data_IF_883841696338
#
_entry.id   IF_883841696338
#
_cell.length_a   1.000
_cell.length_b   1.000
_cell.length_c   1.000
_cell.angle_alpha   90.00
_cell.angle_beta   90.00
_cell.angle_gamma   90.00
#
_symmetry.space_group_name_H-M   'P 1'
#
loop_
_entity.id
_entity.type
_entity.pdbx_description
1 polymer ?
#
# COMPACT_ATOMS: atom_id res chain seq x y z
N UNK A 1 -23.13 -37.03 1.40
CA UNK A 1 -22.30 -36.38 0.92
C UNK A 1 -23.01 -36.36 -0.73
N UNK A 2 -23.50 -35.39 -1.59
CA UNK A 2 -23.62 -35.62 -3.32
C UNK A 2 -22.00 -35.26 -3.32
N UNK A 3 -22.15 -35.52 -4.98
CA UNK A 3 -20.64 -35.33 -5.48
C UNK A 3 -20.29 -34.10 -5.48
N UNK A 4 -21.73 -32.98 -5.62
CA UNK A 4 -21.45 -31.58 -5.54
C UNK A 4 -21.56 -31.01 -3.79
N UNK A 5 -21.12 -31.33 -2.73
CA UNK A 5 -20.77 -31.58 -1.58
C UNK A 5 -19.10 -31.27 -1.21
N UNK A 6 -18.38 -32.33 -2.44
CA UNK A 6 -17.15 -32.65 -2.42
C UNK A 6 -16.51 -31.52 -3.10
N UNK A 7 -16.98 -31.25 -4.12
CA UNK A 7 -16.36 -30.20 -5.14
C UNK A 7 -16.46 -28.57 -4.67
N UNK A 8 -17.98 -28.29 -3.65
CA UNK A 8 -17.88 -27.24 -3.56
C UNK A 8 -16.76 -26.60 -2.46
N UNK A 9 -16.73 -27.52 -1.39
CA UNK A 9 -15.58 -27.36 -0.47
C UNK A 9 -13.96 -27.19 -1.21
N UNK A 10 -13.75 -27.92 -2.16
CA UNK A 10 -12.67 -27.38 -2.66
C UNK A 10 -12.38 -26.31 -3.57
N UNK A 11 -14.05 -25.63 -4.26
CA UNK A 11 -13.53 -24.24 -4.46
C UNK A 11 -13.70 -23.03 -3.38
N UNK A 12 -14.49 -23.63 -2.54
CA UNK A 12 -14.12 -22.38 -1.28
C UNK A 12 -13.02 -22.36 -1.22
N UNK A 13 -12.05 -23.33 -0.54
CA UNK A 13 -10.65 -23.42 -0.47
C UNK A 13 -9.69 -22.67 -1.45
N UNK A 14 -9.86 -22.49 -2.67
CA UNK A 14 -9.10 -22.47 -3.54
C UNK A 14 -9.58 -20.49 -3.86
N UNK A 15 -10.88 -20.65 -3.83
CA UNK A 15 -11.51 -19.09 -3.75
C UNK A 15 -10.28 -18.00 -2.84
N UNK A 16 -10.68 -18.61 -1.15
CA UNK A 16 -9.87 -18.02 -0.34
C UNK A 16 -8.28 -17.69 -0.36
N UNK A 17 -8.17 -18.46 -1.04
CA UNK A 17 -6.58 -18.63 -1.33
C UNK A 17 -6.12 -17.64 -2.32
N UNK A 18 -7.15 -17.73 -3.78
CA UNK A 18 -6.61 -16.57 -4.36
C UNK A 18 -8.07 -15.29 -4.83
N UNK A 19 -8.47 -15.62 -4.31
CA UNK A 19 -9.76 -13.84 -5.14
C UNK A 19 -9.03 -12.62 -4.75
N UNK A 20 -8.00 -12.25 -4.81
CA UNK A 20 -7.27 -11.12 -4.40
C UNK A 20 -6.22 -10.39 -5.60
N UNK A 21 -5.67 -11.76 -6.34
CA UNK A 21 -4.64 -11.36 -7.49
C UNK A 21 -5.43 -12.14 -8.80
N UNK A 22 -5.37 -11.64 -10.02
CA UNK A 22 -5.48 -12.23 -11.47
C UNK A 22 -3.97 -13.20 -11.07
N UNK A 23 -4.26 -14.32 -10.78
CA UNK A 23 -3.28 -15.50 -10.73
C UNK A 23 -3.50 -16.22 -11.72
N UNK A 24 -3.01 -16.91 -12.59
CA UNK A 24 -2.89 -18.27 -13.11
C UNK A 24 -4.03 -19.18 -12.52
N UNK A 25 -3.76 -19.34 -11.12
CA UNK A 25 -4.82 -20.02 -9.86
C UNK A 25 -5.76 -19.72 -10.06
N UNK A 26 -6.41 -18.35 -10.63
CA UNK A 26 -7.99 -17.46 -10.35
C UNK A 26 -8.67 -18.34 -11.80
N UNK A 27 -7.47 -17.69 -12.81
CA UNK A 27 -7.88 -18.50 -13.94
C UNK A 27 -8.32 -20.02 -14.53
N UNK A 28 -7.57 -20.77 -13.38
CA UNK A 28 -7.65 -22.55 -13.23
C UNK A 28 -8.75 -22.24 -12.55
N UNK A 29 -9.14 -21.60 -11.52
CA UNK A 29 -10.65 -22.08 -10.87
C UNK A 29 -11.95 -21.45 -11.78
N UNK A 30 -11.89 -20.35 -12.20
CA UNK A 30 -12.77 -20.57 -13.50
C UNK A 30 -13.02 -20.93 -14.55
N UNK A 31 -11.71 -22.01 -15.20
CA UNK A 31 -12.04 -22.77 -15.95
C UNK A 31 -12.53 -24.43 -15.25
N UNK A 32 -11.95 -24.88 -14.68
CA UNK A 32 -12.68 -26.15 -13.23
C UNK A 32 -14.23 -25.33 -13.24
N UNK A 33 -14.60 -24.05 -12.91
CA UNK A 33 -16.08 -24.15 -13.15
C UNK A 33 -16.60 -24.24 -14.11
N UNK A 34 -16.02 -23.76 -14.98
CA UNK A 34 -16.59 -23.72 -16.42
C UNK A 34 -16.99 -25.40 -17.09
N UNK A 35 -15.91 -26.04 -16.31
CA UNK A 35 -16.45 -27.93 -16.85
C UNK A 35 -16.96 -28.25 -15.92
N UNK A 36 -17.11 -27.97 -14.80
CA UNK A 36 -18.15 -28.74 -13.70
C UNK A 36 -19.77 -28.02 -14.43
N UNK A 37 -19.74 -27.13 -14.74
CA UNK A 37 -21.10 -26.45 -15.62
C UNK A 37 -21.41 -26.94 -16.27
N UNK A 38 -20.70 -27.76 -16.84
CA UNK A 38 -21.09 -28.80 -17.96
C UNK A 38 -20.88 -27.57 -19.39
N UNK A 39 -19.23 -26.45 -19.19
CA UNK A 39 -18.80 -25.62 -19.77
C UNK A 39 -19.82 -24.61 -20.30
N UNK A 40 -20.34 -23.89 -19.07
CA UNK A 40 -20.78 -22.67 -19.15
C UNK A 40 -19.93 -21.82 -19.17
N UNK A 41 -19.96 -21.04 -19.41
CA UNK A 41 -19.34 -19.53 -19.68
C UNK A 41 -19.19 -18.43 -18.33
N UNK A 42 -17.97 -18.54 -17.66
CA UNK A 42 -17.68 -17.97 -16.33
C UNK A 42 -17.08 -16.41 -16.47
N UNK A 43 -17.41 -15.52 -16.18
CA UNK A 43 -16.90 -14.28 -16.41
C UNK A 43 -16.93 -13.99 -14.25
N UNK A 44 -15.77 -13.40 -14.52
CA UNK A 44 -15.64 -12.76 -13.33
C UNK A 44 -14.97 -10.96 -13.46
N UNK A 45 -15.88 -10.09 -12.67
CA UNK A 45 -15.10 -9.00 -12.76
C UNK A 45 -14.60 -8.16 -11.47
N UNK A 46 -13.66 -7.41 -10.98
CA UNK A 46 -13.52 -6.92 -10.21
C UNK A 46 -13.03 -5.13 -10.30
N UNK A 47 -13.55 -4.35 -9.69
CA UNK A 47 -14.09 -3.44 -9.88
C UNK A 47 -13.73 -2.05 -9.17
N UNK A 48 -12.87 -0.81 -9.21
CA UNK A 48 -13.33 0.47 -8.08
C UNK A 48 -14.68 0.99 -8.34
N UNK A 49 -15.32 1.33 -9.71
CA UNK A 49 -16.22 1.74 -10.41
C UNK A 49 -16.64 0.92 -11.79
N UNK A 50 -18.16 0.32 -11.38
CA UNK A 50 -18.24 -0.84 -12.76
C UNK A 50 -18.80 -0.19 -13.26
N UNK A 51 -19.52 1.15 -13.75
CA UNK A 51 -19.84 2.12 -14.80
C UNK A 51 -19.05 2.74 -15.09
N UNK A 52 -17.39 3.18 -14.51
CA UNK A 52 -16.83 3.90 -15.57
C UNK A 52 -15.82 2.87 -16.30
N UNK A 53 -15.32 2.00 -15.52
CA UNK A 53 -14.66 0.67 -15.90
C UNK A 53 -15.61 0.39 -16.82
N UNK A 54 -16.46 -0.24 -17.07
CA UNK A 54 -16.85 -0.48 -18.06
C UNK A 54 -17.12 0.55 -19.32
N UNK A 55 -16.90 1.50 -19.69
CA UNK A 55 -16.82 2.31 -20.74
C UNK A 55 -15.74 1.88 -21.65
N UNK A 56 -15.88 2.35 -23.23
CA UNK A 56 -15.15 1.96 -23.98
C UNK A 56 -13.96 3.09 -23.57
N UNK A 57 -12.93 2.07 -24.00
CA UNK A 57 -11.40 2.21 -23.74
C UNK A 57 -10.85 2.27 -22.48
N UNK A 58 -11.25 1.99 -21.61
CA UNK A 58 -10.77 1.52 -19.92
C UNK A 58 -10.82 0.23 -19.90
N UNK A 59 -10.37 -0.98 -20.94
CA UNK A 59 -10.33 -1.94 -20.56
C UNK A 59 -9.13 -2.34 -20.01
N UNK A 60 -7.72 -1.95 -19.81
CA UNK A 60 -6.77 -1.98 -19.50
C UNK A 60 -6.62 -1.75 -17.73
N UNK A 61 -8.39 -1.30 -17.10
CA UNK A 61 -8.15 -0.99 -15.97
C UNK A 61 -9.07 -2.22 -15.46
N UNK A 62 -9.71 -2.91 -16.10
CA UNK A 62 -10.63 -4.31 -16.07
C UNK A 62 -10.00 -5.08 -15.20
N UNK A 63 -9.64 -5.66 -13.91
CA UNK A 63 -9.68 -7.11 -13.39
C UNK A 63 -10.95 -8.33 -14.14
N UNK A 64 -10.75 -8.64 -15.09
CA UNK A 64 -11.53 -9.42 -16.17
C UNK A 64 -11.18 -10.80 -16.15
N UNK A 65 -11.44 -12.20 -15.39
CA UNK A 65 -11.18 -13.04 -15.40
C UNK A 65 -12.11 -14.09 -16.24
N UNK A 66 -12.02 -14.80 -17.03
CA UNK A 66 -13.27 -15.58 -17.68
C UNK A 66 -12.52 -17.21 -18.35
N UNK A 67 -13.67 -18.11 -18.27
CA UNK A 67 -13.90 -19.38 -19.06
C UNK A 67 -13.20 -18.79 -20.64
N UNK A 68 -12.79 -20.15 -21.47
CA UNK A 68 -12.78 -19.65 -22.28
C UNK A 68 -13.62 -19.29 -23.20
N UNK A 69 -13.55 -18.24 -24.20
CA UNK A 69 -14.67 -17.58 -24.99
C UNK A 69 -13.50 -17.59 -26.33
N UNK A 70 -14.18 -17.53 -27.29
CA UNK A 70 -13.85 -16.83 -28.73
C UNK A 70 -13.20 -15.32 -27.93
N UNK A 71 -11.80 -14.66 -28.69
CA UNK A 71 -11.21 -13.51 -28.31
C UNK A 71 -12.00 -12.36 -28.60
N UNK A 72 -12.34 -12.34 -29.97
CA UNK A 72 -13.43 -11.63 -30.68
C UNK A 72 -14.64 -11.19 -30.03
N UNK A 73 -15.17 -12.39 -29.38
CA UNK A 73 -16.57 -12.23 -28.68
C UNK A 73 -16.46 -11.26 -26.84
N UNK A 74 -15.13 -12.00 -26.71
CA UNK A 74 -15.05 -11.07 -24.89
C UNK A 74 -14.73 -9.48 -25.49
N UNK A 75 -14.33 -9.12 -26.41
CA UNK A 75 -13.43 -7.62 -26.69
C UNK A 75 -14.83 -7.03 -27.25
N UNK A 76 -15.51 -7.87 -28.30
CA UNK A 76 -17.13 -6.99 -28.47
C UNK A 76 -17.91 -6.76 -27.41
N UNK A 77 -18.04 -7.66 -26.47
CA UNK A 77 -18.82 -7.52 -25.38
C UNK A 77 -18.13 -6.29 -24.64
N UNK A 78 -16.42 -6.24 -24.18
CA UNK A 78 -16.18 -5.11 -23.24
C UNK A 78 -16.47 -3.87 -24.18
N UNK A 79 -16.49 -3.61 -25.27
CA UNK A 79 -16.33 -2.48 -25.98
C UNK A 79 -17.73 -2.40 -26.69
N UNK A 80 -18.71 -2.92 -26.91
CA UNK A 80 -19.93 -2.28 -26.90
C UNK A 80 -20.88 -3.06 -26.47
N UNK A 81 -21.07 -4.43 -26.14
CA UNK A 81 -22.76 -4.73 -25.72
C UNK A 81 -23.20 -4.61 -24.16
N UNK A 82 -21.67 -4.42 -23.21
CA UNK A 82 -21.84 -4.36 -22.18
C UNK A 82 -23.01 -3.26 -21.58
N UNK A 83 -23.35 -2.49 -22.33
CA UNK A 83 -23.69 -1.38 -21.74
C UNK A 83 -25.72 -1.47 -22.25
N UNK A 84 -25.53 -2.19 -23.38
CA UNK A 84 -27.28 -3.09 -23.61
C UNK A 84 -27.70 -3.95 -22.68
N UNK A 85 -26.75 -4.72 -21.74
CA UNK A 85 -27.24 -5.65 -20.76
C UNK A 85 -28.83 -5.76 -20.42
N UNK A 86 -29.75 -6.61 -20.49
CA UNK A 86 -31.27 -5.84 -19.86
C UNK A 86 -31.51 -5.87 -18.00
N UNK A 87 -30.33 -6.82 -17.67
CA UNK A 87 -30.63 -7.35 -16.45
C UNK A 87 -29.49 -6.46 -15.33
N UNK A 88 -29.27 -5.15 -15.97
CA UNK A 88 -27.88 -4.36 -15.65
C UNK A 88 -27.92 -3.60 -14.09
N UNK A 89 -29.65 -2.56 -14.27
CA UNK A 89 -29.83 -1.94 -13.57
C UNK A 89 -30.48 -2.92 -12.00
N UNK A 90 -31.13 -4.53 -12.19
CA UNK A 90 -31.54 -5.28 -11.54
C UNK A 90 -30.03 -5.82 -10.57
N UNK A 91 -29.13 -6.25 -11.22
CA UNK A 91 -28.17 -6.41 -10.74
C UNK A 91 -27.27 -5.52 -10.00
N UNK A 92 -27.36 -4.05 -10.28
CA UNK A 92 -26.04 -2.99 -9.61
C UNK A 92 -27.04 -2.19 -8.76
N UNK A 93 -28.61 -2.19 -8.82
CA UNK A 93 -29.35 -0.94 -8.28
C UNK A 93 -30.33 -1.80 -7.34
N UNK A 94 -31.09 -2.19 -7.98
CA UNK A 94 -32.37 -3.06 -6.69
C UNK A 94 -31.94 -4.30 -6.37
N UNK A 95 -31.01 -5.32 -6.67
CA UNK A 95 -30.75 -6.54 -5.72
C UNK A 95 -28.96 -6.48 -5.59
N UNK A 96 -28.14 -5.36 -5.25
CA UNK A 96 -26.57 -5.87 -4.96
C UNK A 96 -26.66 -6.48 -4.13
N UNK A 97 -25.90 -7.78 -4.80
CA UNK A 97 -25.35 -8.64 -3.50
C UNK A 97 -26.20 -9.88 -3.19
N UNK A 98 -27.11 -9.90 -4.33
CA UNK A 98 -28.46 -11.28 -4.43
C UNK A 98 -27.50 -11.90 -5.58
N UNK A 99 -27.73 -13.61 -5.27
CA UNK A 99 -27.61 -14.29 -6.44
C UNK A 99 -28.69 -14.37 -7.17
N UNK A 100 -28.89 -13.91 -8.36
CA UNK A 100 -29.99 -13.71 -9.42
C UNK A 100 -30.03 -15.18 -10.71
N UNK A 101 -31.22 -15.61 -10.39
CA UNK A 101 -31.28 -16.37 -11.95
C UNK A 101 -31.92 -15.02 -12.89
N UNK A 102 -31.77 -15.15 -14.32
CA UNK A 102 -32.74 -14.17 -14.98
C UNK A 102 -33.74 -14.71 -14.83
N UNK A 103 -34.32 -16.08 -15.43
CA UNK A 103 -35.09 -16.59 -15.75
C UNK A 103 -36.25 -16.31 -14.68
N UNK A 104 -36.14 -16.02 -13.52
CA UNK A 104 -37.05 -15.81 -12.33
C UNK A 104 -37.37 -13.89 -12.33
N UNK A 105 -36.47 -13.44 -12.96
CA UNK A 105 -36.78 -11.82 -13.22
C UNK A 105 -37.16 -11.32 -14.49
N UNK A 106 -37.34 -12.07 -15.65
CA UNK A 106 -37.48 -11.52 -16.85
C UNK A 106 -38.15 -12.94 -17.67
N UNK A 107 -39.33 -12.18 -18.71
CA UNK A 107 -39.69 -12.86 -19.77
C UNK A 107 -38.73 -13.11 -20.67
N UNK A 108 -38.89 -14.60 -21.37
CA UNK A 108 -38.05 -14.91 -22.54
C UNK A 108 -38.43 -14.31 -23.77
N UNK A 109 -39.25 -13.64 -23.86
CA UNK A 109 -39.58 -12.99 -24.60
C UNK A 109 -39.13 -11.67 -24.90
N UNK A 110 -39.15 -10.91 -23.52
CA UNK A 110 -38.11 -9.40 -23.45
C UNK A 110 -36.49 -9.75 -23.67
N UNK A 111 -36.30 -10.96 -23.45
CA UNK A 111 -34.62 -11.48 -23.74
C UNK A 111 -34.62 -10.98 -25.18
N UNK A 112 -35.66 -12.14 -25.99
CA UNK A 112 -35.01 -12.05 -26.70
C UNK A 112 -35.38 -10.68 -27.73
N UNK A 113 -36.22 -9.82 -27.37
CA UNK A 113 -36.25 -8.90 -28.01
C UNK A 113 -35.07 -7.87 -28.19
N UNK A 114 -34.09 -8.15 -26.91
CA UNK A 114 -33.02 -7.56 -26.73
C UNK A 114 -32.01 -7.23 -27.75
N UNK A 115 -31.42 -6.08 -27.89
CA UNK A 115 -30.02 -6.28 -28.81
C UNK A 115 -28.81 -7.10 -28.67
N UNK A 116 -28.91 -6.93 -27.46
CA UNK A 116 -27.91 -7.61 -26.39
C UNK A 116 -27.74 -9.09 -26.71
N UNK A 117 -29.41 -9.79 -26.68
CA UNK A 117 -29.80 -11.07 -27.20
C UNK A 117 -29.56 -11.29 -28.70
N UNK A 118 -29.87 -10.64 -29.63
CA UNK A 118 -29.85 -10.54 -30.75
C UNK A 118 -28.49 -10.86 -31.44
N UNK A 119 -27.47 -9.99 -31.26
CA UNK A 119 -26.40 -9.54 -32.19
C UNK A 119 -24.99 -10.08 -31.02
N UNK A 120 -25.45 -10.66 -29.52
CA UNK A 120 -24.26 -10.82 -29.22
C UNK A 120 -24.47 -12.42 -28.23
N UNK A 121 -25.59 -12.61 -27.90
CA UNK A 121 -25.49 -13.89 -26.87
C UNK A 121 -26.05 -15.19 -28.16
N UNK A 122 -26.63 -14.55 -28.94
CA UNK A 122 -27.29 -15.54 -29.38
C UNK A 122 -26.06 -16.00 -30.65
N UNK A 123 -25.00 -15.21 -30.85
CA UNK A 123 -24.10 -15.76 -32.13
C UNK A 123 -23.40 -16.22 -31.19
N UNK A 124 -23.43 -16.06 -29.96
CA UNK A 124 -22.23 -17.01 -28.65
C UNK A 124 -22.86 -18.08 -28.48
N UNK A 125 -23.80 -18.61 -28.96
CA UNK A 125 -24.85 -20.00 -28.78
C UNK A 125 -25.49 -20.04 -27.46
N UNK A 126 -25.58 -18.91 -26.30
CA UNK A 126 -25.85 -18.76 -25.60
C UNK A 126 -27.98 -18.77 -25.56
N UNK A 127 -28.28 -19.87 -24.50
CA UNK A 127 -29.69 -19.46 -24.09
C UNK A 127 -30.06 -18.60 -23.86
N UNK A 128 -31.28 -17.82 -23.92
CA UNK A 128 -31.89 -16.40 -23.24
C UNK A 128 -31.96 -16.46 -22.23
N UNK A 129 -32.92 -17.22 -21.28
CA UNK A 129 -32.79 -17.49 -19.87
C UNK A 129 -31.74 -18.06 -18.91
N UNK A 130 -30.60 -18.56 -19.44
CA UNK A 130 -29.65 -19.66 -18.92
C UNK A 130 -28.17 -18.77 -18.68
N UNK A 131 -28.72 -17.76 -17.64
CA UNK A 131 -27.64 -16.72 -17.57
C UNK A 131 -28.62 -16.70 -15.34
N UNK A 132 -27.07 -16.43 -15.31
CA UNK A 132 -27.36 -16.17 -13.58
C UNK A 132 -25.63 -15.77 -13.14
N UNK A 133 -25.95 -14.51 -12.08
CA UNK A 133 -24.76 -14.28 -11.19
C UNK A 133 -25.56 -13.16 -10.44
N UNK A 134 -24.26 -12.52 -9.54
CA UNK A 134 -24.32 -11.15 -8.89
C UNK A 134 -23.35 -10.17 -8.79
N UNK A 135 -23.70 -8.93 -8.63
CA UNK A 135 -23.20 -8.05 -8.39
C UNK A 135 -23.12 -7.51 -7.21
N UNK A 136 -21.79 -7.44 -6.52
CA UNK A 136 -21.11 -6.77 -4.87
C UNK A 136 -21.17 -5.54 -5.41
N UNK A 137 -20.78 -3.74 -4.48
CA UNK A 137 -20.76 -2.97 -4.67
C UNK A 137 -19.54 -2.47 -4.12
N UNK A 138 -18.37 -2.10 -4.61
CA UNK A 138 -17.18 -1.69 -3.85
C UNK A 138 -17.48 -1.09 -2.67
N UNK A 139 -16.88 -0.82 -1.59
CA UNK A 139 -16.91 -0.35 -0.80
C UNK A 139 -15.77 0.56 -0.37
N UNK A 140 -15.54 1.37 0.89
CA UNK A 140 -14.14 2.20 1.17
C UNK A 140 -13.06 1.46 1.47
N UNK A 141 -13.12 0.04 1.78
CA UNK A 141 -12.58 -0.56 1.98
C UNK A 141 -12.53 -2.21 0.63
N UNK A 142 -12.91 -2.42 -0.25
CA UNK A 142 -13.10 -3.26 -0.60
C UNK A 142 -13.25 -3.12 -2.44
N UNK A 143 -12.97 -3.55 -3.47
CA UNK A 143 -12.83 -3.57 -4.96
C UNK A 143 -14.37 -4.02 -4.64
N UNK A 144 -15.00 -3.88 -5.51
CA UNK A 144 -16.09 -4.39 -6.17
C UNK A 144 -16.24 -5.75 -6.79
N UNK A 145 -17.21 -6.35 -7.13
CA UNK A 145 -16.98 -7.75 -7.57
C UNK A 145 -18.57 -8.35 -8.05
N UNK A 146 -18.06 -8.59 -9.72
CA UNK A 146 -19.20 -9.21 -10.40
C UNK A 146 -18.87 -10.64 -11.18
N UNK A 147 -19.74 -11.37 -11.35
CA UNK A 147 -19.51 -12.42 -11.86
C UNK A 147 -20.98 -12.93 -12.68
N UNK A 148 -20.75 -13.60 -13.90
CA UNK A 148 -21.69 -13.85 -14.65
C UNK A 148 -21.73 -15.34 -15.34
N UNK A 149 -22.76 -16.27 -15.13
CA UNK A 149 -22.40 -17.15 -15.90
C UNK A 149 -23.68 -17.48 -16.92
N UNK A 150 -23.41 -17.78 -18.19
CA UNK A 150 -23.97 -18.02 -19.19
C UNK A 150 -23.90 -19.55 -20.15
N UNK A 151 -24.97 -19.92 -20.13
CA UNK A 151 -25.23 -21.45 -21.42
C UNK A 151 -26.00 -21.24 -22.17
N UNK A 152 -25.62 -22.78 -23.02
CA UNK A 152 -26.54 -23.00 -23.74
C UNK A 152 -28.36 -23.32 -23.76
N UNK A 153 -28.44 -24.02 -22.39
CA UNK A 153 -28.89 -24.47 -22.19
C UNK A 153 -29.34 -24.31 -20.10
N UNK A 154 -30.72 -24.47 -20.03
CA UNK A 154 -31.07 -23.66 -18.47
C UNK A 154 -30.33 -24.55 -17.45
N UNK A 155 -29.95 -23.82 -16.20
CA UNK A 155 -29.35 -24.37 -15.22
C UNK A 155 -30.13 -25.25 -14.53
N UNK A 156 -29.89 -26.71 -13.88
CA UNK A 156 -30.45 -27.33 -13.23
C UNK A 156 -30.72 -27.22 -11.69
N UNK A 157 -31.55 -26.95 -11.06
CA UNK A 157 -31.42 -26.55 -9.24
C UNK A 157 -30.88 -26.85 -8.60
N UNK A 158 -29.73 -27.90 -8.52
CA UNK A 158 -28.77 -28.19 -7.93
C UNK A 158 -27.11 -27.24 -8.14
N UNK A 159 -27.19 -27.00 -9.23
CA UNK A 159 -25.95 -26.08 -10.21
C UNK A 159 -26.51 -24.55 -9.68
N UNK A 160 -27.86 -24.08 -9.80
CA UNK A 160 -27.74 -22.68 -9.07
C UNK A 160 -27.94 -23.11 -7.70
N UNK A 161 -28.17 -23.85 -7.08
CA UNK A 161 -28.07 -23.79 -5.20
C UNK A 161 -26.08 -23.88 -5.17
N UNK A 162 -25.30 -24.81 -5.75
CA UNK A 162 -23.94 -24.42 -5.98
C UNK A 162 -23.44 -23.46 -6.22
N UNK A 163 -23.73 -22.76 -6.82
CA UNK A 163 -23.12 -21.27 -7.39
C UNK A 163 -23.92 -19.75 -6.64
N UNK A 164 -24.86 -20.62 -5.67
CA UNK A 164 -25.68 -19.53 -5.21
C UNK A 164 -24.90 -19.56 -3.61
N UNK A 165 -24.32 -20.67 -3.05
CA UNK A 165 -23.94 -21.12 -2.11
C UNK A 165 -22.05 -20.65 -2.28
N UNK A 166 -22.05 -20.77 -3.27
CA UNK A 166 -20.47 -19.83 -3.75
C UNK A 166 -20.28 -18.73 -4.11
N UNK A 167 -21.56 -18.01 -4.15
CA UNK A 167 -21.65 -16.53 -4.65
C UNK A 167 -21.15 -15.88 -3.28
N UNK A 168 -21.83 -16.73 -2.21
CA UNK A 168 -21.68 -15.66 -0.39
C UNK A 168 -20.23 -16.11 -0.13
N UNK A 169 -19.45 -16.98 -0.24
CA UNK A 169 -17.93 -17.50 0.09
C UNK A 169 -17.04 -16.15 -0.86
N UNK A 170 -17.33 -16.26 -1.90
CA UNK A 170 -16.58 -15.15 -2.85
C UNK A 170 -16.94 -13.73 -2.72
N UNK A 171 -18.09 -13.35 -2.24
CA UNK A 171 -18.63 -12.05 -0.93
C UNK A 171 -18.00 -11.70 0.20
N UNK A 172 -17.24 -12.72 0.47
CA UNK A 172 -16.78 -12.72 2.44
C UNK A 172 -15.17 -12.75 1.98
N UNK A 173 -14.73 -13.26 0.93
CA UNK A 173 -13.28 -13.67 0.82
C UNK A 173 -13.08 -12.09 -0.15
N UNK A 174 -13.44 -11.42 -0.91
CA UNK A 174 -13.29 -10.43 -1.25
C UNK A 174 -12.96 -9.20 -0.45
N UNK A 175 -14.06 -9.07 1.01
CA UNK A 175 -14.31 -8.25 1.68
C UNK A 175 -13.27 -8.24 2.44
N UNK A 176 -13.13 -9.30 3.07
CA UNK A 176 -11.94 -9.86 3.84
C UNK A 176 -10.54 -9.70 3.67
N UNK A 177 -10.46 -9.34 2.22
CA UNK A 177 -9.02 -8.85 1.92
C UNK A 177 -9.03 -7.88 1.28
N UNK A 178 -10.16 -7.05 0.83
CA UNK A 178 -10.37 -5.46 0.64
C UNK A 178 -9.48 -5.23 1.75
N UNK A 179 -10.26 -5.20 2.88
CA UNK A 179 -9.79 -4.90 4.68
C UNK A 179 -8.68 -4.76 4.75
N UNK A 180 -8.17 -6.32 4.88
CA UNK A 180 -6.60 -6.11 4.93
C UNK A 180 -5.37 -5.59 3.80
N UNK A 181 -5.75 -5.51 2.65
CA UNK A 181 -5.00 -4.51 2.06
C UNK A 181 -5.45 -3.06 2.14
N UNK A 182 -6.44 -2.61 2.70
CA UNK A 182 -6.43 -1.06 3.03
C UNK A 182 -5.45 -0.81 4.17
N UNK A 183 -5.97 -1.84 5.19
CA UNK A 183 -4.93 -1.46 6.15
C UNK A 183 -2.92 -2.08 6.28
N UNK A 184 -2.82 -2.90 5.24
CA UNK A 184 -1.43 -3.19 4.93
C UNK A 184 -0.87 -1.66 3.61
N UNK A 185 -2.10 -1.26 2.97
CA UNK A 185 -2.11 0.29 2.37
C UNK A 185 -1.82 1.56 3.18
N UNK A 186 -2.37 1.64 4.33
CA UNK A 186 -2.22 2.98 5.25
C UNK A 186 -1.20 3.13 6.01
N UNK A 187 -0.70 1.36 6.41
CA UNK A 187 0.64 1.24 7.15
C UNK A 187 1.70 1.41 6.18
N UNK A 188 1.39 1.16 4.81
CA UNK A 188 3.04 1.52 3.93
C UNK A 188 3.00 3.11 3.72
N UNK A 189 2.02 3.81 3.28
CA UNK A 189 1.51 4.97 3.49
C UNK A 189 2.46 5.80 4.54
N UNK A 190 2.30 5.37 5.99
CA UNK A 190 2.57 5.92 6.84
C UNK A 190 4.23 5.35 7.70
N UNK A 191 4.91 4.19 6.81
CA UNK A 191 6.11 4.14 6.92
C UNK A 191 7.18 4.85 5.99
N UNK A 192 6.22 4.74 4.66
CA UNK A 192 6.67 5.90 3.38
C UNK A 192 6.92 7.08 4.14
N UNK A 193 6.39 7.80 4.83
CA UNK A 193 6.47 9.14 5.37
C UNK A 193 7.54 8.84 6.00
N UNK A 194 7.94 7.96 7.23
CA UNK A 194 8.78 8.19 7.93
C UNK A 194 10.28 7.74 7.09
N UNK A 195 10.31 6.82 5.92
CA UNK A 195 11.15 7.39 4.86
C UNK A 195 11.91 9.17 4.33
N UNK A 196 10.73 9.54 3.97
CA UNK A 196 10.92 10.86 3.70
C UNK A 196 11.01 11.95 5.14
N UNK A 197 10.93 11.13 6.02
CA UNK A 197 11.41 11.80 7.17
C UNK A 197 12.59 12.25 7.76
N UNK A 198 13.31 13.41 8.70
CA UNK A 198 14.53 13.82 8.50
C UNK A 198 15.18 12.87 10.06
N UNK A 199 14.25 12.35 10.36
CA UNK A 199 14.96 11.45 12.13
C UNK A 199 15.06 10.08 11.85
N UNK A 200 15.98 9.50 12.27
CA UNK A 200 16.34 8.45 12.29
C UNK A 200 15.63 7.59 13.12
N UNK A 201 14.63 6.33 12.73
CA UNK A 201 13.79 5.78 13.31
C UNK A 201 13.70 4.14 13.40
N UNK A 202 13.68 3.66 14.79
CA UNK A 202 13.62 2.14 14.63
C UNK A 202 12.20 1.59 15.65
N UNK A 203 11.70 0.60 15.22
CA UNK A 203 10.48 0.26 15.74
C UNK A 203 10.80 -1.04 16.41
N UNK A 204 10.30 -1.32 18.25
CA UNK A 204 11.22 -2.25 18.66
C UNK A 204 9.75 -3.41 19.22
N UNK A 205 10.20 -4.31 19.33
CA UNK A 205 9.07 -5.77 19.65
C UNK A 205 8.94 -5.51 21.31
N UNK A 206 7.86 -6.18 21.83
CA UNK A 206 7.94 -5.92 23.39
C UNK A 206 9.46 -7.31 23.96
N UNK A 207 10.10 -7.78 23.11
CA UNK A 207 11.21 -8.11 23.23
C UNK A 207 13.00 -7.60 22.97
N UNK A 208 12.12 -6.43 22.80
CA UNK A 208 13.48 -5.35 22.08
C UNK A 208 13.81 -5.59 20.97
N UNK A 209 13.39 -6.62 20.41
CA UNK A 209 13.79 -7.01 18.80
C UNK A 209 13.30 -5.59 17.73
N UNK A 210 13.70 -5.33 16.72
CA UNK A 210 13.85 -4.52 15.99
C UNK A 210 13.03 -5.09 14.91
N UNK A 211 12.07 -4.87 14.97
CA UNK A 211 10.72 -4.98 13.91
C UNK A 211 10.66 -4.13 12.14
N UNK A 212 11.08 -3.26 12.32
CA UNK A 212 11.32 -1.93 11.14
C UNK A 212 12.16 -1.10 11.51
N UNK A 213 12.93 -0.17 10.33
CA UNK A 213 13.67 0.57 10.40
C UNK A 213 13.57 1.42 9.06
N UNK A 214 13.91 2.59 9.33
CA UNK A 214 13.77 4.04 8.71
C UNK A 214 14.81 4.18 7.46
N UNK A 215 15.27 4.37 6.58
CA UNK A 215 16.61 4.39 5.40
C UNK A 215 17.40 5.44 6.25
N UNK A 216 17.21 6.46 6.97
CA UNK A 216 17.83 7.42 7.73
C UNK A 216 18.41 6.87 9.23
N UNK A 217 17.83 5.51 9.64
CA UNK A 217 18.13 4.71 10.61
C UNK A 217 19.37 3.98 10.46
N UNK A 218 19.15 3.40 8.92
CA UNK A 218 19.76 2.95 8.20
C UNK A 218 21.18 3.38 8.05
N UNK A 219 21.45 4.61 7.31
CA UNK A 219 22.45 5.76 7.14
C UNK A 219 22.95 5.94 8.48
N UNK A 220 22.12 5.72 9.35
CA UNK A 220 23.35 6.39 11.06
C UNK A 220 23.49 4.87 11.47
N UNK A 221 23.18 3.84 11.08
CA UNK A 221 23.83 2.39 11.37
C UNK A 221 25.11 2.13 10.62
N UNK A 222 25.29 2.53 9.98
CA UNK A 222 26.19 2.11 8.49
C UNK A 222 27.22 2.73 8.52
N UNK A 223 27.18 4.11 8.41
CA UNK A 223 27.90 5.19 7.93
C UNK A 223 29.15 5.11 9.36
N UNK A 224 29.18 4.55 10.53
CA UNK A 224 30.14 4.61 10.97
C UNK A 224 29.96 3.73 12.95
N UNK A 225 29.61 2.63 13.13
CA UNK A 225 28.14 2.19 13.98
C UNK A 225 29.16 2.53 16.00
N UNK A 226 28.11 3.61 16.51
CA UNK A 226 27.75 3.67 17.46
C UNK A 226 26.96 2.21 17.94
N UNK A 227 25.92 2.11 16.91
CA UNK A 227 25.29 0.84 16.96
C UNK A 227 25.23 -0.10 15.92
N UNK A 228 25.02 -0.87 16.32
CA UNK A 228 25.04 -2.36 15.48
C UNK A 228 23.83 -3.24 15.59
N UNK A 229 23.20 -3.86 14.43
CA UNK A 229 21.96 -4.56 14.46
C UNK A 229 22.60 -6.43 14.42
N UNK A 230 22.60 -6.70 16.20
CA UNK A 230 22.93 -8.16 15.90
C UNK A 230 21.63 -8.84 16.46
N UNK A 231 21.48 -9.61 15.42
CA UNK A 231 20.69 -10.95 15.94
C UNK A 231 19.17 -10.18 15.80
N UNK A 232 19.04 -9.04 15.38
CA UNK A 232 17.46 -8.49 15.10
C UNK A 232 17.42 -7.45 16.53
N UNK A 233 18.48 -7.12 17.51
CA UNK A 233 18.71 -6.41 18.13
C UNK A 233 19.74 -5.47 18.15
N UNK A 234 19.28 -3.91 18.36
CA UNK A 234 20.37 -2.91 18.37
C UNK A 234 21.25 -3.18 19.92
N UNK A 235 22.48 -3.41 19.38
CA UNK A 235 23.55 -3.15 20.39
C UNK A 235 24.35 -1.92 20.06
N UNK A 236 25.08 -1.70 21.15
CA UNK A 236 26.44 -1.02 21.15
C UNK A 236 27.68 -1.60 20.80
N UNK A 237 28.23 -1.19 19.85
CA UNK A 237 29.40 -1.32 18.97
C UNK A 237 30.59 -1.92 19.64
N UNK A 238 30.62 -1.42 21.12
CA UNK A 238 31.94 -1.98 21.46
C UNK A 238 31.85 -1.81 22.82
N UNK A 239 31.74 -3.30 23.63
CA UNK A 239 31.82 -3.96 24.90
C UNK A 239 30.96 -3.04 26.09
N UNK A 240 31.78 -2.21 26.53
CA UNK A 240 30.95 -0.89 27.33
C UNK A 240 29.73 0.00 26.85
N UNK A 241 29.67 -0.04 26.26
CA UNK A 241 28.55 0.94 24.95
C UNK A 241 27.62 0.55 24.64
N UNK A 242 27.78 -1.04 24.69
CA UNK A 242 26.38 -2.06 24.87
C UNK A 242 25.00 -1.73 25.88
N UNK A 243 25.51 -1.63 27.11
CA UNK A 243 24.57 -1.86 28.47
C UNK A 243 23.76 -0.83 28.43
N UNK A 244 24.07 0.62 27.72
CA UNK A 244 22.99 2.12 28.11
C UNK A 244 22.27 1.48 26.89
N UNK A 245 22.40 1.53 25.81
CA UNK A 245 21.13 1.27 24.70
C UNK A 245 20.32 0.01 25.40
N UNK A 246 20.82 -1.06 25.45
CA UNK A 246 20.38 -2.28 25.79
C UNK A 246 19.19 -2.09 27.39
N UNK A 247 19.87 -0.98 28.43
CA UNK A 247 18.89 -0.62 29.44
C UNK A 247 17.56 -0.04 28.80
N UNK A 248 18.14 1.05 28.40
CA UNK A 248 16.92 2.01 27.67
C UNK A 248 15.95 1.00 27.08
N UNK A 249 16.32 0.33 26.30
CA UNK A 249 15.22 -0.54 25.43
C UNK A 249 14.16 -1.36 26.34
N UNK A 250 15.10 -1.97 27.16
CA UNK A 250 14.83 -3.13 28.34
C UNK A 250 13.29 -2.41 29.51
N UNK A 251 13.81 -1.01 29.80
CA UNK A 251 13.02 0.29 30.51
C UNK A 251 11.89 0.61 29.53
N UNK A 252 11.81 0.73 28.60
CA UNK A 252 10.82 1.38 27.79
C UNK A 252 10.15 -0.05 27.08
N UNK A 253 10.42 -1.23 27.32
CA UNK A 253 9.84 -2.07 27.04
C UNK A 253 9.09 -3.06 27.77
N UNK A 254 9.42 -2.31 29.35
CA UNK A 254 8.85 -3.23 30.43
C UNK A 254 7.39 -3.44 30.27
N UNK A 255 7.17 -4.39 30.77
CA UNK A 255 5.93 -5.16 31.56
C UNK A 255 5.90 -5.78 32.92
N UNK A 256 4.60 -5.57 33.70
CA UNK A 256 4.82 -6.07 35.22
C UNK A 256 4.11 -7.63 34.87
N UNK A 257 3.98 -8.47 36.16
CA UNK A 257 3.84 -9.36 36.55
C UNK A 257 2.33 -9.91 35.46
N UNK A 258 1.81 -8.75 35.81
CA UNK A 258 0.14 -9.16 34.91
C UNK A 258 0.33 -8.69 33.07
N UNK A 259 1.60 -8.25 33.03
CA UNK A 259 1.92 -8.49 31.16
C UNK A 259 1.06 -7.43 30.74
N UNK A 260 0.97 -5.99 31.78
CA UNK A 260 0.80 -4.76 31.36
C UNK A 260 1.74 -3.95 31.40
N UNK A 261 1.59 -2.90 29.97
CA UNK A 261 3.26 -1.88 30.06
C UNK A 261 3.28 -1.09 30.55
N UNK A 262 4.23 -1.03 31.75
CA UNK A 262 4.92 -0.45 32.47
C UNK A 262 6.01 0.69 31.90
N UNK A 263 6.92 0.25 30.97
CA UNK A 263 7.48 0.79 29.88
C UNK A 263 7.91 2.63 29.96
N UNK A 264 8.61 3.27 30.53
CA UNK A 264 8.83 4.87 30.09
C UNK A 264 9.82 5.53 29.70
N UNK A 265 9.56 6.57 28.85
CA UNK A 265 10.77 7.18 27.77
C UNK A 265 12.00 6.76 28.84
N UNK A 266 13.25 6.44 28.23
CA UNK A 266 14.68 7.15 28.24
C UNK A 266 15.51 7.55 26.97
N UNK A 267 16.09 8.17 27.32
CA UNK A 267 17.59 8.81 26.72
C UNK A 267 18.57 8.22 27.33
N UNK A 268 19.71 7.81 26.21
CA UNK A 268 20.93 7.44 26.45
C UNK A 268 22.04 7.88 25.19
N UNK A 269 22.95 8.28 25.91
CA UNK A 269 23.97 8.81 25.31
C UNK A 269 25.34 7.27 24.62
N UNK A 270 25.41 7.07 23.18
CA UNK A 270 26.39 6.17 23.08
C UNK A 270 27.80 6.83 22.57
N UNK A 271 28.41 6.62 23.15
CA UNK A 271 29.80 6.72 23.02
C UNK A 271 30.37 6.55 21.32
N UNK A 272 30.89 7.12 20.28
CA UNK A 272 31.62 7.20 19.34
C UNK A 272 33.37 7.54 19.31
N UNK A 273 33.91 6.27 19.38
CA UNK A 273 35.57 6.62 19.84
C UNK A 273 35.84 7.54 20.83
N UNK A 274 36.82 8.16 20.63
CA UNK A 274 37.64 9.14 21.61
C UNK A 274 37.03 10.97 21.55
N UNK A 275 36.97 10.94 19.91
CA UNK A 275 36.97 12.45 19.72
C UNK A 275 35.87 13.19 18.78
N UNK A 276 34.91 11.72 19.07
CA UNK A 276 33.64 12.22 18.00
C UNK A 276 32.46 12.69 19.43
N UNK A 277 31.72 13.22 18.86
CA UNK A 277 30.63 13.48 19.56
C UNK A 277 29.25 12.03 19.80
N UNK A 278 28.99 11.59 20.66
CA UNK A 278 28.24 10.70 20.96
C UNK A 278 26.73 10.25 20.26
N UNK A 279 26.28 9.22 19.71
CA UNK A 279 25.04 9.26 19.18
C UNK A 279 23.91 9.45 20.30
N UNK A 280 22.80 10.03 20.67
CA UNK A 280 21.78 9.99 21.21
C UNK A 280 21.08 8.76 20.70
N UNK A 281 20.60 7.99 22.00
CA UNK A 281 19.50 7.07 21.60
C UNK A 281 18.07 6.99 22.86
N UNK A 282 17.16 7.72 21.88
CA UNK A 282 15.54 8.16 22.70
C UNK A 282 14.53 7.09 22.64
N UNK A 283 14.17 6.16 23.56
CA UNK A 283 13.67 5.08 23.46
C UNK A 283 12.20 5.65 24.04
N UNK A 284 11.33 5.77 23.33
CA UNK A 284 9.88 6.11 23.94
C UNK A 284 8.72 4.30 23.63
N UNK A 285 8.23 4.02 24.75
CA UNK A 285 7.04 3.31 24.62
C UNK A 285 5.74 3.47 23.89
N UNK A 286 5.01 2.35 23.00
CA UNK A 286 4.48 3.06 22.14
C UNK A 286 3.08 3.03 23.07
N UNK A 287 1.97 3.96 23.63
CA UNK A 287 0.85 3.50 24.51
C UNK A 287 -0.36 2.44 24.05
N UNK A 288 -0.05 2.75 23.18
CA UNK A 288 -1.54 1.62 22.25
C UNK A 288 -0.90 1.13 21.77
N UNK A 289 -0.86 -0.56 21.65
CA UNK A 289 -0.59 -1.50 21.03
C UNK A 289 -1.03 -1.33 19.69
N UNK A 290 -0.15 -1.38 18.34
CA UNK A 290 -0.73 -1.75 17.37
C UNK A 290 0.21 -3.39 16.70
N UNK A 291 -1.27 -4.00 16.81
CA UNK A 291 -1.21 -5.36 16.20
C UNK A 291 -0.87 -5.66 15.15
N UNK A 292 0.19 -6.28 15.15
CA UNK A 292 0.80 -7.05 13.98
C UNK A 292 0.17 -8.66 13.58
N UNK A 293 -0.12 -8.43 12.76
CA UNK A 293 -0.47 -9.82 12.36
C UNK A 293 0.28 -10.90 12.35
N UNK A 294 1.78 -10.81 12.21
CA UNK A 294 2.94 -12.00 12.69
C UNK A 294 3.55 -11.89 13.60
N UNK A 295 2.65 -11.30 14.27
CA UNK A 295 2.91 -11.56 16.26
C UNK A 295 3.75 -10.48 16.38
N UNK A 296 4.50 -9.45 16.05
CA UNK A 296 5.67 -8.19 16.31
C UNK A 296 5.20 -7.27 16.53
N UNK A 297 4.19 -7.36 17.87
CA UNK A 297 3.87 -5.97 18.56
C UNK A 297 4.63 -5.10 18.36
N UNK A 298 5.20 -3.43 17.67
CA UNK A 298 5.16 -2.25 18.66
C UNK A 298 5.50 -2.18 19.79
N UNK A 299 6.18 -1.84 20.35
CA UNK A 299 6.27 -1.95 21.72
C UNK A 299 7.15 -0.62 22.42
N UNK A 300 7.78 -0.25 21.36
CA UNK A 300 8.46 1.07 21.69
C UNK A 300 8.79 1.48 20.24
N UNK A 301 9.63 3.19 20.01
CA UNK A 301 10.28 3.53 19.29
C UNK A 301 11.29 4.11 19.52
N UNK A 302 13.00 3.66 19.06
CA UNK A 302 13.78 4.37 18.71
C UNK A 302 14.77 5.33 18.36
N UNK A 303 14.28 6.30 18.14
CA UNK A 303 14.93 7.46 17.59
C UNK A 303 16.91 7.19 17.78
N UNK A 304 17.29 7.68 16.55
CA UNK A 304 18.75 7.65 16.93
C UNK A 304 19.30 9.27 16.38
N UNK A 305 19.47 10.46 17.40
CA UNK A 305 20.06 11.08 17.19
C UNK A 305 21.31 11.42 17.31
N UNK A 306 21.75 11.53 15.87
CA UNK A 306 22.99 12.06 15.27
C UNK A 306 23.28 13.19 15.24
N UNK A 307 24.20 14.13 15.94
CA UNK A 307 24.44 15.25 16.22
C UNK A 307 25.93 15.71 14.85
N UNK A 308 26.49 14.25 14.38
CA UNK A 308 26.59 14.76 12.59
C UNK A 308 25.64 14.52 11.77
N UNK A 309 24.27 14.12 11.73
CA UNK A 309 23.49 14.00 10.68
C UNK A 309 23.31 15.66 10.28
N UNK A 310 23.99 16.11 8.90
CA UNK A 310 23.77 17.06 8.06
C UNK A 310 22.32 17.10 7.74
N UNK A 311 21.28 18.21 8.14
CA UNK A 311 20.26 18.56 7.62
C UNK A 311 20.69 19.14 6.24
N UNK A 312 20.50 18.72 5.24
CA UNK A 312 20.38 18.82 3.83
C UNK A 312 19.24 19.01 3.12
N UNK A 313 18.52 19.92 3.34
CA UNK A 313 17.55 20.59 2.34
C UNK A 313 17.66 20.53 0.93
N UNK A 314 16.67 19.32 -0.09
CA UNK A 314 17.57 19.51 -1.58
C UNK A 314 17.24 20.65 -2.29
N UNK A 315 18.19 21.04 -3.03
CA UNK A 315 18.12 22.24 -3.73
C UNK A 315 16.75 22.49 -4.17
N UNK A 316 15.95 21.22 -5.40
CA UNK A 316 14.71 21.66 -5.52
C UNK A 316 13.72 22.38 -5.01
N UNK A 317 13.82 22.13 -3.76
CA UNK A 317 13.17 22.59 -2.22
C UNK A 317 13.18 23.71 -2.31
N UNK A 318 14.69 24.10 -1.86
CA UNK A 318 15.38 25.62 -1.80
C UNK A 318 14.61 26.32 -2.58
N UNK A 319 14.50 26.07 -4.33
CA UNK A 319 14.39 26.90 -5.47
C UNK A 319 13.03 27.32 -4.99
N UNK A 320 11.87 26.00 -4.93
CA UNK A 320 10.85 26.20 -4.68
C UNK A 320 10.20 27.01 -3.46
N UNK A 321 10.35 26.87 -2.48
CA UNK A 321 9.90 27.60 -1.27
C UNK A 321 10.63 28.87 -1.53
N UNK A 322 11.93 29.23 -1.73
CA UNK A 322 12.21 30.64 -1.29
C UNK A 322 13.18 31.39 -3.17
N UNK A 323 12.46 30.67 -4.08
CA UNK A 323 12.59 31.13 -5.36
C UNK A 323 14.16 31.08 -5.62
N UNK A 324 15.06 30.97 -4.79
CA UNK A 324 16.26 30.77 -4.87
C UNK A 324 17.01 30.59 -6.32
N UNK A 325 17.87 31.20 -6.69
CA UNK A 325 18.67 30.54 -8.20
C UNK A 325 19.53 29.44 -8.05
N UNK A 326 19.95 28.87 -8.58
CA UNK A 326 20.85 27.26 -8.48
C UNK A 326 22.00 27.81 -8.01
N UNK A 327 22.71 29.01 -8.09
CA UNK A 327 23.86 29.17 -7.07
C UNK A 327 23.41 29.63 -5.88
N UNK A 328 22.59 30.11 -5.54
CA UNK A 328 21.96 30.52 -4.28
C UNK A 328 21.27 29.34 -3.23
N UNK A 329 20.83 28.65 -4.25
CA UNK A 329 20.60 27.19 -3.36
C UNK A 329 21.51 26.44 -3.34
N UNK A 330 22.66 26.24 -4.13
CA UNK A 330 23.72 25.64 -3.42
C UNK A 330 24.76 26.15 -2.62
N UNK A 331 24.64 27.40 -2.44
CA UNK A 331 24.84 28.46 -0.83
C UNK A 331 24.48 27.79 0.03
N UNK A 332 23.11 28.24 0.26
CA UNK A 332 22.47 27.97 0.90
C UNK A 332 22.32 26.64 1.75
N UNK A 333 22.35 25.40 0.79
CA UNK A 333 22.28 23.68 1.15
C UNK A 333 24.07 24.01 2.06
N UNK A 334 24.81 24.29 1.43
CA UNK A 334 26.04 24.52 1.77
C UNK A 334 26.26 24.72 3.65
N UNK A 335 25.18 25.97 4.05
CA UNK A 335 25.40 27.08 4.98
C UNK A 335 24.57 25.77 6.12
N UNK A 336 23.33 25.55 5.63
CA UNK A 336 22.06 24.64 6.55
C UNK A 336 23.51 23.17 6.78
N UNK A 337 24.36 22.64 6.14
CA UNK A 337 25.49 21.72 6.19
C UNK A 337 26.35 22.32 6.83
N UNK A 338 26.14 23.39 7.61
CA UNK A 338 27.50 23.69 8.84
C UNK A 338 28.41 24.37 7.96
N UNK A 339 29.18 23.73 6.72
CA UNK A 339 30.09 24.88 5.99
C UNK A 339 29.80 26.32 5.99
N UNK A 340 31.41 26.71 6.25
CA UNK A 340 31.54 28.38 6.14
C UNK A 340 31.60 28.62 4.54
N UNK A 341 31.39 30.42 4.19
CA UNK A 341 31.63 30.30 3.11
C UNK A 341 32.87 30.12 2.40
N UNK A 342 33.85 30.68 3.28
CA UNK A 342 35.21 30.42 2.73
C UNK A 342 34.96 28.51 2.78
N UNK A 343 35.00 27.93 3.08
CA UNK A 343 35.06 26.38 2.71
C UNK A 343 34.04 26.18 1.84
N UNK A 344 33.23 26.96 1.96
CA UNK A 344 32.28 26.90 -0.04
C UNK A 344 33.03 27.27 -1.02
N UNK A 345 33.50 28.81 -0.81
CA UNK A 345 34.33 29.08 -1.69
C UNK A 345 35.88 28.24 -2.62
N UNK A 346 36.24 27.94 -1.05
CA UNK A 346 37.36 26.60 -2.11
C UNK A 346 36.90 25.19 -2.35
N UNK A 347 35.92 24.84 -2.37
CA UNK A 347 35.13 23.51 -2.79
C UNK A 347 34.65 23.65 -3.62
N UNK A 348 34.24 25.33 -4.10
CA UNK A 348 33.65 25.46 -5.42
C UNK A 348 34.50 25.89 -6.96
N UNK A 349 35.72 26.64 -6.14
CA UNK A 349 36.83 27.13 -6.66
C UNK A 349 36.23 28.43 -7.05
N UNK A 350 35.55 29.53 -6.15
CA UNK A 350 35.37 30.68 -6.23
C UNK A 350 36.22 31.80 -6.02
N UNK A 351 35.86 33.01 -6.10
CA UNK A 351 36.98 33.82 -4.65
C UNK A 351 35.61 33.74 -3.90
N UNK A 352 36.98 34.08 -2.45
CA UNK A 352 35.48 34.90 -1.32
C UNK A 352 34.86 35.39 -1.17
N UNK A 353 35.12 37.27 -2.21
CA UNK A 353 34.37 38.00 -2.21
C UNK A 353 33.60 37.93 -3.35
N UNK A 354 33.49 37.06 -4.49
CA UNK A 354 31.98 36.02 -4.59
C UNK A 354 30.92 35.95 -4.44
N UNK A 355 31.40 35.01 -3.46
CA UNK A 355 31.02 34.04 -2.27
C UNK A 355 29.86 34.87 -1.35
N UNK A 356 30.84 35.82 -0.87
CA UNK A 356 30.42 37.21 0.18
C UNK A 356 29.08 37.95 -0.63
N UNK A 357 29.14 38.12 -1.67
CA UNK A 357 28.49 38.77 -2.24
C UNK A 357 27.44 37.83 -2.52
N UNK A 358 27.66 36.92 -3.34
CA UNK A 358 26.15 36.07 -3.19
C UNK A 358 25.17 36.00 -2.02
N UNK A 359 26.17 35.84 -0.64
CA UNK A 359 25.65 35.61 0.26
C UNK A 359 24.71 37.19 0.85
N UNK A 360 25.36 38.16 0.65
CA UNK A 360 24.82 39.13 0.31
C UNK A 360 23.38 39.13 0.25
N UNK A 361 22.94 39.02 -1.23
CA UNK A 361 21.70 38.51 -2.18
C UNK A 361 21.10 37.50 -1.57
N UNK A 362 21.69 36.65 -1.28
CA UNK A 362 20.69 35.33 -0.15
C UNK A 362 20.22 36.08 1.25
N UNK A 363 20.94 37.15 2.13
CA UNK A 363 20.41 37.58 3.37
C UNK A 363 19.37 38.84 2.33
N UNK A 364 19.23 39.56 1.36
CA UNK A 364 18.31 40.09 1.22
C UNK A 364 17.16 39.81 0.87
N UNK A 365 17.31 38.54 -0.05
CA UNK A 365 16.32 38.00 -0.91
C UNK A 365 15.11 37.05 0.39
N UNK A 366 16.22 36.57 1.28
CA UNK A 366 15.01 36.10 2.35
C UNK A 366 14.78 36.76 3.88
N UNK A 367 15.39 38.44 3.58
CA UNK A 367 15.04 38.82 4.76
C UNK A 367 15.29 38.70 6.39
N UNK A 368 17.29 38.44 5.86
CA UNK A 368 17.49 37.59 7.08
C UNK A 368 19.22 38.43 7.42
N UNK A 369 19.30 38.46 8.53
CA UNK A 369 20.54 40.06 8.79
C UNK A 369 21.71 38.95 9.15
N UNK A 370 21.63 37.86 9.79
CA UNK A 370 22.77 36.73 10.57
C UNK A 370 22.54 35.25 9.86
N UNK A 371 24.08 35.03 9.75
CA UNK A 371 23.72 33.45 9.20
C UNK A 371 23.10 32.65 10.10
N UNK A 372 23.67 32.50 11.46
CA UNK A 372 22.10 31.97 12.05
C UNK A 372 21.11 31.94 11.98
N UNK A 373 20.24 32.88 11.66
CA UNK A 373 19.13 33.08 11.20
C UNK A 373 18.31 32.54 9.95
N UNK A 374 19.46 32.59 8.82
CA UNK A 374 19.42 32.40 7.70
C UNK A 374 19.41 30.36 7.96
N UNK A 375 20.58 29.63 8.72
CA UNK A 375 20.69 28.67 9.00
C UNK A 375 19.62 27.73 9.74
N UNK A 376 18.38 28.64 10.53
CA UNK A 376 17.58 28.14 10.91
C UNK A 376 16.72 28.01 10.19
N UNK A 377 16.54 29.21 9.30
CA UNK A 377 15.13 29.28 8.52
C UNK A 377 15.32 27.90 7.57
N UNK A 378 16.20 27.80 7.08
CA UNK A 378 16.61 26.49 6.21
C UNK A 378 16.84 25.31 6.94
N UNK A 379 16.84 24.52 8.36
CA UNK A 379 16.99 23.92 9.01
C UNK A 379 15.38 23.29 9.37
N UNK A 380 14.66 24.07 8.95
CA UNK A 380 12.93 24.12 9.50
C UNK A 380 12.13 23.64 7.76
N UNK A 381 12.70 23.48 6.88
CA UNK A 381 11.72 23.15 5.42
C UNK A 381 12.15 21.67 5.44
N UNK A 382 11.31 21.19 5.08
CA UNK A 382 11.24 19.66 4.55
C UNK A 382 12.17 19.00 4.18
N UNK A 383 13.48 17.78 4.93
CA UNK A 383 14.87 18.11 4.55
C UNK A 383 14.47 16.28 3.44
N UNK A 384 13.56 15.99 3.33
CA UNK A 384 13.61 14.25 3.15
C UNK A 384 12.69 14.50 1.59
N UNK A 385 12.37 15.62 0.83
CA UNK A 385 11.87 15.81 -0.40
C UNK A 385 13.27 14.91 -1.56
N UNK A 386 14.05 14.56 -0.99
CA UNK A 386 15.46 13.58 -2.16
C UNK A 386 14.73 14.12 -3.82
N UNK A 387 15.88 14.31 -4.31
CA UNK A 387 15.49 14.47 -5.97
C UNK A 387 16.25 13.12 -6.41
N UNK A 388 15.30 12.16 -6.07
CA UNK A 388 15.15 10.86 -6.86
C UNK A 388 16.49 9.78 -6.51
#
# INVERSE_FOLDING_TARGET
MSLADTHLLDFIQRIYANVHEETAQFQEIIQDLSDLLQGAFVAVLRFNRLREEMRPGHAEQRELTSSRLADDFLTSWAEEFHQDIPWFELFVHEQPGQFIEIRNSFAEAEIRASRYYQEWMKPAGFAPLAVMGSTTPPTGESLGWAWFLYRDSDFEPEEVEFCRVLDGHLGRATRATGRLRSLEGDRDAALALLDVGVEAVVFLSSRGEVTWFNRRAEEVMDGEPALRLEKGRLRGAVGAVDEAPRAAIAGATARDEDGARTGRPAIVSVARGAKELPLGVAVVPVARPVPDLRGAECAAVAFLIDSKAVRRPPIAVLEALYELTPAEARLARALAAGQSPAEFATATGRSRETVRTQLKFLFRKLGVNRQTDLVRMLTSAPAGLDEG
#
